data_IF_842417765202
#
_entry.id   IF_842417765202
#
_cell.length_a   1.000
_cell.length_b   1.000
_cell.length_c   1.000
_cell.angle_alpha   90.00
_cell.angle_beta   90.00
_cell.angle_gamma   90.00
#
_symmetry.space_group_name_H-M   'P 1'
#
loop_
_entity.id
_entity.type
_entity.pdbx_description
1 polymer ?
#
# COMPACT_ATOMS: atom_id res chain seq x y z
N UNK A 1 -1.61 -25.84 -37.61
CA UNK A 1 -1.43 -25.27 -36.76
C UNK A 1 -0.83 -25.65 -35.91
N UNK A 2 0.14 -24.45 -35.47
CA UNK A 2 0.82 -25.23 -34.05
C UNK A 2 0.13 -24.50 -33.08
N UNK A 3 -0.53 -25.15 -31.92
CA UNK A 3 -1.21 -25.24 -30.76
C UNK A 3 -0.43 -24.25 -30.22
N UNK A 4 0.27 -22.71 -29.82
CA UNK A 4 0.93 -22.27 -28.65
C UNK A 4 0.12 -22.19 -27.75
N UNK A 5 1.01 -23.24 -26.59
CA UNK A 5 0.49 -23.37 -25.49
C UNK A 5 0.46 -22.24 -24.57
N UNK A 6 -0.50 -21.96 -24.01
CA UNK A 6 -0.93 -20.52 -22.81
C UNK A 6 0.61 -21.01 -21.97
N UNK A 7 1.14 -19.87 -21.87
CA UNK A 7 2.11 -20.02 -20.53
C UNK A 7 1.38 -19.83 -19.31
N UNK A 8 2.38 -20.72 -18.16
CA UNK A 8 1.92 -21.15 -17.11
C UNK A 8 1.65 -19.20 -16.38
N UNK A 9 1.20 -19.38 -14.98
CA UNK A 9 1.12 -18.13 -14.04
C UNK A 9 2.81 -17.79 -13.59
N UNK A 10 3.66 -17.24 -14.06
CA UNK A 10 5.07 -17.18 -13.36
C UNK A 10 4.89 -17.07 -11.60
N UNK A 11 5.29 -17.92 -10.79
CA UNK A 11 5.82 -17.95 -9.53
C UNK A 11 6.10 -16.58 -9.07
N UNK A 12 7.08 -16.22 -9.51
CA UNK A 12 7.41 -14.96 -9.15
C UNK A 12 6.39 -13.16 -9.34
N UNK A 13 5.88 -13.77 -10.32
CA UNK A 13 5.01 -12.70 -10.75
C UNK A 13 3.59 -12.41 -9.46
N UNK A 14 3.17 -13.60 -9.16
CA UNK A 14 2.21 -14.01 -8.44
C UNK A 14 2.77 -13.59 -7.14
N UNK A 15 3.66 -13.74 -6.61
CA UNK A 15 4.81 -13.20 -5.65
C UNK A 15 4.74 -11.72 -5.34
N UNK A 16 5.07 -11.14 -6.46
CA UNK A 16 5.27 -9.73 -6.72
C UNK A 16 4.06 -9.15 -6.22
N UNK A 17 2.74 -9.76 -7.70
CA UNK A 17 1.31 -8.84 -6.98
C UNK A 17 1.06 -9.00 -5.67
N UNK A 18 0.90 -10.29 -5.16
CA UNK A 18 0.88 -10.62 -3.41
C UNK A 18 1.75 -9.88 -2.56
N UNK A 19 3.04 -9.55 -2.53
CA UNK A 19 3.76 -8.43 -2.11
C UNK A 19 3.45 -6.87 -1.70
N UNK A 20 2.95 -6.65 -3.31
CA UNK A 20 2.03 -5.27 -3.29
C UNK A 20 0.85 -5.46 -2.63
N UNK A 21 0.06 -5.99 -2.89
CA UNK A 21 -1.33 -6.27 -2.22
C UNK A 21 -1.59 -6.04 -0.56
N UNK A 22 -0.31 -6.98 -0.37
CA UNK A 22 -0.16 -6.67 1.23
C UNK A 22 0.55 -5.50 1.82
N UNK A 23 1.17 -4.99 0.94
CA UNK A 23 1.97 -3.52 1.15
C UNK A 23 1.43 -2.67 0.99
N UNK A 24 0.35 -2.22 -0.27
CA UNK A 24 -0.29 -1.36 -0.53
C UNK A 24 -1.30 -0.91 -0.34
N UNK A 25 -2.76 -1.93 0.29
CA UNK A 25 -3.82 -2.79 0.70
C UNK A 25 -3.99 -3.06 1.50
N UNK A 26 -3.42 -4.26 2.04
CA UNK A 26 -3.91 -4.78 3.13
C UNK A 26 -3.39 -4.18 3.89
N UNK A 27 -2.15 -3.88 4.48
CA UNK A 27 -1.49 -2.99 5.14
C UNK A 27 -2.08 -1.62 5.59
N UNK A 28 -2.21 -0.52 5.05
CA UNK A 28 -2.73 0.50 4.86
C UNK A 28 -4.17 0.51 5.66
N UNK A 29 -5.16 -0.55 4.86
CA UNK A 29 -6.54 -0.77 5.23
C UNK A 29 -6.66 -1.23 6.53
N UNK A 30 -5.97 -2.15 6.98
CA UNK A 30 -5.54 -2.78 8.39
C UNK A 30 -5.42 -1.45 9.31
N UNK A 31 -4.17 -0.92 9.46
CA UNK A 31 -3.58 0.28 10.02
C UNK A 31 -4.69 1.50 10.31
N UNK A 32 -5.54 1.92 9.17
CA UNK A 32 -6.72 2.62 8.77
C UNK A 32 -7.98 2.04 9.86
N UNK A 33 -8.18 0.86 9.45
CA UNK A 33 -9.16 0.18 10.43
C UNK A 33 -8.92 0.38 11.85
N UNK A 34 -8.13 -0.37 12.29
CA UNK A 34 -7.66 -0.46 13.36
C UNK A 34 -7.52 1.17 14.24
N UNK A 35 -7.16 2.31 13.28
CA UNK A 35 -7.23 3.44 14.22
C UNK A 35 -8.99 4.20 14.36
N UNK A 36 -9.78 3.28 13.47
CA UNK A 36 -10.91 4.00 13.61
C UNK A 36 -12.03 2.95 14.02
N UNK A 37 -11.42 1.89 14.48
CA UNK A 37 -12.01 0.71 15.27
C UNK A 37 -11.40 1.63 17.22
N UNK A 38 -10.28 2.27 17.34
CA UNK A 38 -9.97 2.58 18.27
C UNK A 38 -10.78 3.81 18.72
N UNK A 39 -10.98 4.87 18.17
CA UNK A 39 -11.39 6.04 17.95
C UNK A 39 -13.03 6.00 18.41
N UNK A 40 -13.64 4.87 17.59
CA UNK A 40 -15.14 4.36 18.26
C UNK A 40 -15.23 3.45 19.23
N UNK A 41 -14.23 3.04 19.84
CA UNK A 41 -14.77 2.58 20.94
C UNK A 41 -14.50 4.01 22.08
N UNK A 42 -13.60 4.91 21.74
CA UNK A 42 -13.45 6.02 22.82
C UNK A 42 -14.79 6.82 22.75
N UNK A 43 -15.23 7.13 21.53
CA UNK A 43 -16.50 7.68 20.93
C UNK A 43 -17.70 7.36 22.00
N UNK A 44 -17.84 5.68 22.12
CA UNK A 44 -18.91 4.95 22.95
C UNK A 44 -18.72 5.10 24.03
N UNK A 45 -17.92 5.71 24.88
CA UNK A 45 -17.42 5.56 26.14
C UNK A 45 -18.49 7.09 26.59
N UNK A 46 -19.26 6.83 27.84
CA UNK A 46 -20.58 7.79 28.03
C UNK A 46 -19.63 8.42 29.07
N UNK A 47 -18.08 9.04 29.08
CA UNK A 47 -17.46 9.68 29.38
C UNK A 47 -18.04 11.56 29.51
N UNK A 48 -18.82 11.72 28.36
CA UNK A 48 -19.81 12.94 27.92
C UNK A 48 -20.69 13.46 28.80
N UNK A 49 -21.54 12.00 29.58
CA UNK A 49 -22.45 11.84 30.29
C UNK A 49 -21.78 12.44 32.02
N UNK A 50 -21.30 12.17 32.48
CA UNK A 50 -20.48 12.36 33.62
C UNK A 50 -19.61 14.04 33.84
N UNK A 51 -19.88 14.19 32.22
CA UNK A 51 -19.30 15.61 32.49
C UNK A 51 -20.89 16.37 32.38
N UNK A 52 -21.54 16.16 32.39
CA UNK A 52 -22.60 17.30 32.53
C UNK A 52 -23.62 17.09 33.90
N UNK A 53 -23.21 15.91 34.85
CA UNK A 53 -23.28 15.61 36.46
C UNK A 53 -22.80 16.51 37.45
N UNK A 54 -21.28 16.63 36.34
CA UNK A 54 -20.40 17.40 37.26
C UNK A 54 -20.04 19.08 36.79
N UNK A 55 -21.62 19.37 35.95
CA UNK A 55 -22.02 20.47 35.84
C UNK A 55 -20.96 21.45 34.96
N UNK A 56 -20.01 20.77 34.01
CA UNK A 56 -19.16 21.03 33.40
C UNK A 56 -19.88 21.36 31.48
N UNK A 57 -20.08 22.20 30.65
CA UNK A 57 -20.86 21.97 29.93
C UNK A 57 -19.82 21.18 28.45
N UNK A 58 -19.00 21.08 28.46
CA UNK A 58 -17.91 20.22 27.57
C UNK A 58 -17.12 19.50 28.67
N UNK A 59 -17.01 17.92 27.90
CA UNK A 59 -16.07 17.05 28.63
C UNK A 59 -14.68 17.36 28.49
N UNK A 60 -14.08 17.38 29.61
CA UNK A 60 -12.67 17.84 29.80
C UNK A 60 -11.54 17.29 28.76
N UNK A 61 -12.49 15.48 28.52
CA UNK A 61 -11.26 14.96 27.67
C UNK A 61 -12.34 14.37 26.80
N UNK A 62 -12.38 14.32 25.38
CA UNK A 62 -12.79 13.39 24.57
C UNK A 62 -11.95 12.87 24.11
N UNK A 63 -11.51 10.82 24.61
CA UNK A 63 -10.54 10.40 24.43
C UNK A 63 -10.02 10.09 22.72
N UNK A 64 -10.75 11.03 22.19
CA UNK A 64 -10.75 11.10 20.37
C UNK A 64 -9.31 11.74 20.05
N UNK A 65 -9.15 12.82 20.69
CA UNK A 65 -8.66 13.91 20.25
C UNK A 65 -7.36 14.15 20.17
N UNK A 66 -6.93 13.48 20.79
CA UNK A 66 -4.87 12.82 20.71
C UNK A 66 -5.11 12.03 19.45
N UNK A 67 -6.17 11.00 19.26
CA UNK A 67 -5.56 9.78 18.19
C UNK A 67 -5.81 10.64 16.75
N UNK A 68 -4.19 9.77 16.48
CA UNK A 68 -4.35 10.06 15.04
C UNK A 68 -5.65 9.72 13.53
N UNK A 69 -5.58 10.66 13.21
CA UNK A 69 -6.82 10.80 11.86
C UNK A 69 -6.92 9.46 10.81
N UNK A 70 -8.44 9.32 10.33
CA UNK A 70 -8.07 7.92 9.75
C UNK A 70 -8.01 8.73 8.32
N UNK A 71 -6.83 8.12 7.63
CA UNK A 71 -6.33 8.81 6.32
C UNK A 71 -7.58 8.44 5.19
N UNK A 72 -8.92 8.60 4.81
CA UNK A 72 -9.57 8.52 3.82
C UNK A 72 -9.00 8.47 2.35
N UNK A 73 -7.63 9.22 1.77
CA UNK A 73 -7.02 9.08 0.49
C UNK A 73 -6.90 7.76 0.86
N UNK A 74 -6.13 7.68 1.74
CA UNK A 74 -5.19 6.47 1.41
C UNK A 74 -6.29 5.25 1.35
N UNK A 75 -7.10 5.27 2.37
CA UNK A 75 -8.03 3.74 2.29
C UNK A 75 -8.43 3.78 0.55
N UNK A 76 -9.17 4.71 0.01
CA UNK A 76 -9.01 5.48 -1.29
C UNK A 76 -8.34 4.59 -2.26
N UNK A 77 -6.56 4.95 -2.01
CA UNK A 77 -5.97 4.38 -3.18
C UNK A 77 -5.53 2.79 -3.02
N UNK A 78 -5.89 2.16 -1.59
CA UNK A 78 -5.53 0.83 -1.45
C UNK A 78 -7.03 0.20 -1.86
N UNK A 79 -7.99 0.46 -1.85
CA UNK A 79 -9.03 -0.01 -2.58
C UNK A 79 -9.13 -0.16 -4.00
N UNK A 80 -8.66 1.02 -4.54
CA UNK A 80 -8.37 1.23 -6.15
C UNK A 80 -7.29 0.18 -6.35
N UNK A 81 -6.21 0.44 -5.41
CA UNK A 81 -4.66 -0.65 -5.72
C UNK A 81 -5.34 -2.08 -5.87
N UNK A 82 -6.24 -2.49 -4.95
CA UNK A 82 -6.38 -3.61 -4.99
C UNK A 82 -7.26 -3.92 -6.01
N UNK A 83 -8.23 -3.13 -6.60
CA UNK A 83 -9.01 -3.65 -7.96
C UNK A 83 -7.95 -3.71 -8.97
N UNK A 84 -6.92 -2.66 -9.27
CA UNK A 84 -5.80 -2.62 -9.99
C UNK A 84 -5.03 -4.37 -9.91
N UNK A 85 -4.87 -4.98 -8.73
CA UNK A 85 -4.06 -5.77 -8.60
C UNK A 85 -4.88 -7.13 -8.73
N UNK A 86 -6.06 -7.31 -8.49
CA UNK A 86 -7.10 -8.24 -9.20
C UNK A 86 -7.01 -8.36 -10.45
N UNK A 87 -7.41 -7.34 -11.45
CA UNK A 87 -7.35 -7.14 -12.60
C UNK A 87 -5.64 -7.61 -13.53
N UNK A 88 -4.55 -7.10 -12.44
CA UNK A 88 -3.45 -7.47 -13.08
C UNK A 88 -3.24 -9.28 -13.01
N UNK A 89 -3.59 -9.70 -11.85
CA UNK A 89 -3.54 -11.09 -11.55
C UNK A 89 -4.37 -11.78 -12.78
N UNK A 90 -5.50 -11.24 -13.16
CA UNK A 90 -6.05 -11.91 -14.12
C UNK A 90 -5.40 -12.48 -15.55
N UNK A 91 -4.62 -11.17 -15.90
CA UNK A 91 -3.53 -11.07 -17.16
C UNK A 91 -3.68 -10.96 -17.99
N UNK A 92 -5.28 -10.27 -18.70
CA UNK A 92 -5.72 -9.52 -19.46
C UNK A 92 -6.28 -8.03 -19.13
N UNK A 93 -5.94 -7.19 -20.34
CA UNK A 93 -5.39 -7.22 -21.53
C UNK A 93 -3.64 -7.19 -21.01
N UNK A 94 -2.95 -7.04 -22.00
CA UNK A 94 -1.31 -7.37 -22.02
C UNK A 94 -0.76 -5.31 -21.55
N UNK A 95 -1.70 -4.70 -21.67
CA UNK A 95 -1.45 -3.30 -20.97
C UNK A 95 -1.79 -3.51 -19.60
N UNK A 96 -2.51 -4.01 -19.01
CA UNK A 96 -2.12 -4.57 -17.34
C UNK A 96 -1.06 -4.38 -16.66
N UNK A 97 0.07 -4.82 -17.17
CA UNK A 97 1.37 -4.72 -17.30
C UNK A 97 1.96 -3.50 -16.85
N UNK A 98 1.32 -2.22 -17.21
CA UNK A 98 1.78 -1.12 -17.45
C UNK A 98 1.18 -0.43 -16.30
N UNK A 99 -0.51 -0.57 -16.19
CA UNK A 99 -0.83 -0.05 -15.31
C UNK A 99 -0.83 -0.64 -13.71
N UNK A 100 -0.21 -2.00 -12.98
CA UNK A 100 0.42 -2.22 -12.42
C UNK A 100 1.43 -1.33 -12.11
N UNK A 101 2.33 -1.24 -12.74
CA UNK A 101 3.70 -0.42 -12.99
C UNK A 101 3.62 0.76 -12.11
N UNK A 102 2.62 1.47 -13.05
CA UNK A 102 1.76 3.13 -12.85
C UNK A 102 1.79 2.92 -11.64
N UNK A 103 0.53 1.83 -11.19
CA UNK A 103 0.06 2.21 -10.01
C UNK A 103 0.92 1.95 -8.95
N UNK A 104 1.87 1.16 -8.90
CA UNK A 104 2.98 1.18 -7.99
C UNK A 104 3.78 2.52 -7.67
N UNK A 105 4.17 2.78 -8.75
CA UNK A 105 5.21 3.72 -8.65
C UNK A 105 4.08 4.98 -8.63
N UNK A 106 3.00 5.14 -8.84
CA UNK A 106 2.00 6.70 -8.53
C UNK A 106 2.38 6.17 -7.01
N UNK A 107 1.62 5.18 -6.33
CA UNK A 107 1.15 5.11 -5.15
C UNK A 107 2.49 5.21 -3.84
N UNK A 108 3.94 4.82 -4.40
CA UNK A 108 5.03 4.78 -4.03
C UNK A 108 5.45 6.22 -4.24
N UNK A 109 5.18 7.36 -4.93
CA UNK A 109 5.29 8.46 -5.06
C UNK A 109 4.50 9.38 -4.38
N UNK A 110 3.11 9.11 -4.41
CA UNK A 110 2.25 9.61 -3.51
C UNK A 110 2.42 9.59 -1.92
N UNK A 111 2.88 8.38 -1.62
CA UNK A 111 3.52 8.25 -0.19
C UNK A 111 4.45 8.68 0.29
N UNK A 112 5.68 8.79 -0.40
CA UNK A 112 6.79 9.91 -0.08
C UNK A 112 6.29 10.95 -0.28
N UNK A 113 5.98 11.96 -1.63
CA UNK A 113 5.06 13.24 -0.86
C UNK A 113 4.69 13.63 0.33
N UNK A 114 3.50 12.46 0.69
CA UNK A 114 2.97 12.88 2.10
C UNK A 114 4.13 12.59 3.17
N UNK A 115 4.67 12.14 3.22
CA UNK A 115 6.24 11.23 4.46
C UNK A 115 6.60 12.67 4.23
N UNK A 116 7.17 13.37 3.29
CA UNK A 116 8.04 14.62 3.12
C UNK A 116 7.42 15.74 3.61
N UNK A 117 6.20 16.16 2.53
CA UNK A 117 5.55 17.37 2.86
C UNK A 117 5.15 17.49 5.03
N UNK A 118 5.34 16.39 5.59
CA UNK A 118 4.14 16.03 6.64
C UNK A 118 5.54 16.76 7.73
N UNK A 119 6.54 16.50 7.36
CA UNK A 119 7.87 16.95 8.47
C UNK A 119 8.14 18.17 8.49
N UNK A 120 7.86 18.80 7.36
CA UNK A 120 7.63 20.67 7.44
C UNK A 120 7.04 21.44 8.64
N UNK A 121 6.21 20.95 9.02
CA UNK A 121 5.46 20.99 9.95
C UNK A 121 5.77 21.27 11.45
N UNK A 122 6.69 20.31 11.94
CA UNK A 122 6.92 19.83 13.35
C UNK A 122 8.16 19.84 13.90
N UNK A 123 9.30 20.28 13.41
CA UNK A 123 10.45 20.60 13.50
C UNK A 123 10.66 21.43 14.51
N UNK A 124 9.92 22.32 14.98
CA UNK A 124 9.82 22.97 16.45
C UNK A 124 9.39 22.60 17.62
N UNK A 125 8.99 21.54 17.31
CA UNK A 125 8.31 20.88 19.25
C UNK A 125 8.75 19.74 19.40
N UNK A 126 9.78 19.19 19.01
CA UNK A 126 10.50 17.59 19.10
C UNK A 126 11.65 17.84 20.07
N UNK A 127 10.79 17.69 21.86
CA UNK A 127 11.41 17.37 22.92
C UNK A 127 12.08 15.61 22.64
N UNK A 128 12.64 15.52 23.68
CA UNK A 128 13.58 14.12 23.24
C UNK A 128 12.86 12.96 23.99
N UNK A 129 11.95 12.53 23.42
CA UNK A 129 10.72 11.67 23.63
C UNK A 129 11.40 10.37 22.87
N UNK A 130 11.09 9.26 24.33
CA UNK A 130 12.12 8.21 23.57
C UNK A 130 10.52 7.25 22.78
N UNK A 131 9.39 8.05 22.36
CA UNK A 131 8.19 7.40 21.58
C UNK A 131 8.89 7.91 19.91
N UNK A 132 9.63 9.77 20.30
CA UNK A 132 9.71 9.68 18.75
C UNK A 132 10.78 8.96 18.10
N UNK A 133 11.77 8.79 19.18
CA UNK A 133 12.79 7.96 18.56
C UNK A 133 12.70 6.24 18.03
N UNK A 134 11.81 5.31 18.16
CA UNK A 134 10.95 4.82 17.66
C UNK A 134 10.00 4.88 16.25
N UNK A 135 9.55 5.73 16.22
CA UNK A 135 8.38 6.56 15.63
C UNK A 135 9.40 6.71 13.98
N UNK A 136 11.07 7.63 14.48
CA UNK A 136 11.65 7.67 13.03
C UNK A 136 12.13 6.54 12.53
N UNK A 137 12.97 5.25 13.96
CA UNK A 137 13.29 4.10 13.30
C UNK A 137 12.26 3.87 12.67
N UNK A 138 10.63 3.16 13.12
CA UNK A 138 10.08 2.61 12.11
C UNK A 138 9.30 3.34 10.91
N UNK A 139 9.37 4.30 10.68
CA UNK A 139 9.80 5.36 9.70
C UNK A 139 10.38 5.13 8.43
N UNK A 140 12.52 4.80 9.13
CA UNK A 140 13.08 4.16 8.07
C UNK A 140 12.76 2.90 7.41
N UNK A 141 12.66 1.84 8.67
CA UNK A 141 12.17 0.59 8.11
C UNK A 141 10.97 0.32 7.32
N UNK A 142 9.92 1.39 7.14
CA UNK A 142 8.94 1.22 6.29
C UNK A 142 9.75 2.07 4.80
N UNK A 143 10.25 2.89 4.88
CA UNK A 143 10.82 3.01 3.51
C UNK A 143 11.79 2.74 3.03
N UNK A 144 12.74 1.93 3.60
CA UNK A 144 13.83 0.51 3.30
C UNK A 144 12.74 -0.27 2.80
N UNK A 145 11.57 -0.85 3.65
CA UNK A 145 10.64 -1.79 2.86
C UNK A 145 9.83 -1.36 1.55
N UNK A 146 9.33 -0.30 1.52
CA UNK A 146 8.62 0.51 0.72
C UNK A 146 9.45 0.38 -0.67
N UNK A 147 10.88 0.90 -0.58
CA UNK A 147 12.07 0.68 -1.95
C UNK A 147 12.30 -0.54 -2.27
N UNK A 148 12.14 -1.82 -1.53
CA UNK A 148 12.71 -3.08 -1.55
C UNK A 148 11.58 -3.67 -3.01
N UNK A 149 10.20 -3.08 -1.99
CA UNK A 149 9.16 -3.94 -2.69
C UNK A 149 9.05 -3.76 -4.10
N UNK A 150 9.54 -2.35 -4.31
CA UNK A 150 9.06 -1.86 -5.70
C UNK A 150 10.06 -1.80 -6.66
N UNK A 151 11.42 -2.28 -6.00
CA UNK A 151 12.35 -2.67 -6.78
C UNK A 151 12.38 -4.15 -7.03
N UNK A 152 11.79 -4.75 -6.08
CA UNK A 152 11.73 -6.08 -6.78
C UNK A 152 10.47 -6.53 -7.68
N UNK A 153 9.50 -5.50 -7.51
CA UNK A 153 8.46 -5.64 -8.76
C UNK A 153 8.69 -5.09 -9.79
N UNK A 154 9.36 -3.95 -9.82
CA UNK A 154 9.68 -3.10 -11.07
C UNK A 154 10.78 -4.34 -11.50
N UNK A 155 11.62 -5.32 -10.93
CA UNK A 155 12.67 -6.07 -11.46
C UNK A 155 11.98 -7.15 -11.96
N UNK A 156 11.28 -7.82 -11.67
CA UNK A 156 10.19 -9.03 -12.14
C UNK A 156 9.39 -8.51 -13.25
N UNK A 157 8.55 -7.54 -13.01
CA UNK A 157 7.70 -7.03 -14.15
C UNK A 157 8.45 -7.07 -15.73
N UNK A 158 9.88 -6.72 -15.44
CA UNK A 158 10.53 -6.94 -16.77
C UNK A 158 11.21 -8.06 -17.42
N UNK A 159 11.20 -9.08 -16.46
CA UNK A 159 11.72 -10.32 -16.63
C UNK A 159 11.00 -11.09 -18.21
N UNK A 160 11.45 -11.75 -18.79
CA UNK A 160 10.54 -12.58 -19.92
C UNK A 160 9.60 -13.38 -19.45
N UNK A 161 9.93 -13.62 -18.47
CA UNK A 161 8.25 -14.95 -18.06
C UNK A 161 7.06 -14.15 -17.89
N UNK A 162 7.51 -13.04 -17.53
CA UNK A 162 5.78 -12.28 -16.80
C UNK A 162 5.23 -11.02 -18.22
N UNK A 163 6.61 -10.67 -19.02
CA UNK A 163 5.98 -10.69 -20.55
C UNK A 163 5.51 -11.54 -21.72
N UNK A 164 5.49 -12.73 -21.05
CA UNK A 164 5.42 -13.95 -21.74
C UNK A 164 3.42 -14.43 -21.15
N UNK A 165 3.79 -14.13 -20.23
CA UNK A 165 2.29 -14.07 -19.23
C UNK A 165 1.35 -12.94 -19.60
N UNK A 166 1.80 -11.83 -19.94
CA UNK A 166 0.95 -10.86 -19.96
C UNK A 166 0.73 -10.92 -21.67
N UNK A 167 0.84 -11.64 -22.47
CA UNK A 167 1.00 -11.53 -24.18
C UNK A 167 0.28 -12.69 -24.07
N UNK A 168 0.34 -13.53 -23.77
CA UNK A 168 -0.65 -14.90 -23.34
C UNK A 168 -0.24 -16.20 -24.61
N UNK A 169 1.29 -15.86 -24.96
CA UNK A 169 1.84 -16.82 -25.80
C UNK A 169 3.42 -16.32 -25.67
N UNK A 170 4.32 -17.38 -25.75
CA UNK A 170 5.75 -17.41 -25.89
C UNK A 170 6.28 -17.07 -27.36
N UNK A 171 7.36 -15.90 -27.28
CA UNK A 171 7.46 -15.80 -28.78
C UNK A 171 8.05 -17.43 -29.37
N UNK A 172 7.70 -17.72 -30.75
CA UNK A 172 8.69 -18.74 -31.39
C UNK A 172 10.16 -18.55 -31.24
N UNK A 173 10.34 -20.04 -30.33
CA UNK A 173 11.89 -20.07 -30.93
C UNK A 173 12.32 -19.46 -32.44
N UNK A 174 13.36 -18.36 -32.38
CA UNK A 174 13.68 -18.88 -33.35
C UNK A 174 14.68 -19.69 -34.20
N UNK A 175 14.11 -20.44 -35.01
CA UNK A 175 14.36 -21.67 -35.63
C UNK A 175 15.46 -21.28 -35.92
N UNK A 176 16.76 -21.75 -35.06
CA UNK A 176 18.29 -21.91 -35.60
C UNK A 176 18.08 -21.79 -37.33
N UNK A 177 18.55 -20.68 -37.87
CA UNK A 177 18.80 -21.00 -39.55
C UNK A 177 19.87 -22.19 -39.49
N UNK A 178 18.76 -23.07 -40.32
CA UNK A 178 19.53 -24.31 -40.85
C UNK A 178 20.44 -24.06 -41.77
N UNK A 179 21.94 -23.75 -41.66
CA UNK A 179 22.99 -23.84 -42.72
C UNK A 179 23.82 -25.29 -42.78
#
# INVERSE_FOLDING_TARGET
MSQSKKPGRPFGLSLAIALSVIYFSLLPLLFNGLIWSVRQHFVALPVAENAAEIGLDTPLFQGAEGLPQVNLWQIVLSVVFLVVAVLAWRGRPPAMRFVLLFAIIGITVFNLALTFGGQAADAATVGIDSAAQIEESLSLVQLMSNALVVLYVLWYINRAPSRAFYRGYYLPEKQEEQK
#
